data_IF_689545636133
#
_entry.id   IF_689545636133
#
_cell.length_a   1.000
_cell.length_b   1.000
_cell.length_c   1.000
_cell.angle_alpha   90.00
_cell.angle_beta   90.00
_cell.angle_gamma   90.00
#
_symmetry.space_group_name_H-M   'P 1'
#
loop_
_entity.id
_entity.type
_entity.pdbx_description
1 polymer ?
#
# COMPACT_ATOMS: atom_id res chain seq x y z
N UNK A 1 2.45 -21.83 21.99
CA UNK A 1 1.60 -20.69 21.23
C UNK A 1 0.48 -20.62 21.21
N UNK A 2 -0.70 -19.79 22.02
CA UNK A 2 -1.62 -19.85 21.91
C UNK A 2 -2.04 -19.78 20.16
N UNK A 3 -2.71 -20.17 19.41
CA UNK A 3 -2.99 -20.01 18.15
C UNK A 3 -3.99 -18.65 17.99
N UNK A 4 -3.79 -17.57 17.27
CA UNK A 4 -4.60 -15.96 17.35
C UNK A 4 -5.91 -16.21 17.50
N UNK A 5 -6.83 -15.96 18.22
CA UNK A 5 -8.08 -15.87 17.70
C UNK A 5 -8.12 -15.36 16.44
N UNK A 6 -8.95 -15.61 15.30
CA UNK A 6 -9.58 -15.00 14.02
C UNK A 6 -10.40 -13.84 14.72
N UNK A 7 -9.78 -13.07 14.26
CA UNK A 7 -10.36 -11.11 14.23
C UNK A 7 -11.82 -11.42 13.22
N UNK A 8 -12.85 -11.72 14.72
CA UNK A 8 -14.13 -11.87 14.06
C UNK A 8 -14.81 -10.26 14.09
N UNK A 9 -14.60 -9.65 12.95
CA UNK A 9 -14.85 -8.18 12.17
C UNK A 9 -16.17 -8.09 12.29
N UNK A 10 -17.44 -7.38 12.95
CA UNK A 10 -18.81 -7.27 13.31
C UNK A 10 -18.89 -7.96 12.34
N UNK A 11 -20.39 -8.74 11.69
CA UNK A 11 -20.91 -8.47 10.39
C UNK A 11 -21.43 -7.14 9.73
N UNK A 12 -21.00 -7.27 8.93
CA UNK A 12 -20.88 -6.16 7.60
C UNK A 12 -22.62 -5.72 7.31
N UNK A 13 -23.39 -6.50 7.41
CA UNK A 13 -25.00 -6.25 6.86
C UNK A 13 -25.75 -5.83 8.25
N UNK A 14 -25.69 -6.22 9.37
CA UNK A 14 -26.08 -5.81 10.72
C UNK A 14 -25.40 -4.28 10.78
N UNK A 15 -24.11 -3.79 10.71
CA UNK A 15 -24.08 -2.23 10.49
C UNK A 15 -24.66 -1.65 9.85
N UNK A 16 -25.02 -1.75 8.60
CA UNK A 16 -25.55 -1.24 7.29
C UNK A 16 -27.19 -1.39 7.70
N UNK A 17 -27.66 -1.99 8.27
CA UNK A 17 -29.04 -2.18 8.44
C UNK A 17 -29.63 -1.26 9.65
N UNK A 18 -28.59 -0.69 10.51
CA UNK A 18 -28.88 0.27 11.57
C UNK A 18 -28.76 1.73 11.12
N UNK A 19 -28.09 1.91 10.31
CA UNK A 19 -28.02 3.28 9.48
C UNK A 19 -29.17 3.51 8.12
N UNK A 20 -29.94 2.38 7.16
CA UNK A 20 -30.76 3.16 6.76
C UNK A 20 -32.19 3.58 7.20
N UNK A 21 -32.20 3.97 8.45
CA UNK A 21 -33.77 4.01 9.01
C UNK A 21 -33.67 5.79 9.87
N UNK A 22 -32.57 6.31 9.34
CA UNK A 22 -32.25 7.55 9.32
C UNK A 22 -31.41 8.05 8.41
N UNK A 23 -32.54 8.77 7.69
CA UNK A 23 -31.98 10.09 6.72
C UNK A 23 -31.52 11.59 7.55
N UNK A 24 -30.66 11.58 8.50
CA UNK A 24 -30.63 12.51 9.04
C UNK A 24 -29.40 13.46 8.61
N UNK A 25 -30.04 14.45 7.70
CA UNK A 25 -28.85 15.30 6.97
C UNK A 25 -27.91 16.23 8.48
N UNK A 26 -27.81 15.48 9.36
CA UNK A 26 -27.36 16.44 10.63
C UNK A 26 -25.77 16.10 10.04
N UNK A 27 -25.33 17.30 10.57
CA UNK A 27 -23.35 17.18 10.40
C UNK A 27 -22.81 16.46 11.38
N UNK A 28 -23.18 16.10 12.18
CA UNK A 28 -23.18 15.26 13.33
C UNK A 28 -22.88 14.12 12.94
N UNK A 29 -23.95 13.08 12.24
CA UNK A 29 -24.07 11.98 11.67
C UNK A 29 -23.39 11.93 10.45
N UNK A 30 -22.84 12.78 9.64
CA UNK A 30 -22.11 12.98 8.24
C UNK A 30 -20.45 12.56 9.17
N UNK A 31 -19.91 13.17 10.26
CA UNK A 31 -18.61 13.24 10.82
C UNK A 31 -18.45 11.67 11.31
N UNK A 32 -19.35 11.30 11.85
CA UNK A 32 -19.43 10.31 12.24
C UNK A 32 -19.52 8.81 11.08
N UNK A 33 -20.01 9.14 10.18
CA UNK A 33 -19.93 7.93 9.11
C UNK A 33 -18.76 8.45 8.50
N UNK A 34 -18.19 9.34 8.49
CA UNK A 34 -16.83 9.35 7.69
C UNK A 34 -15.33 8.95 8.69
N UNK A 35 -15.88 8.86 9.97
CA UNK A 35 -14.77 8.59 10.97
C UNK A 35 -14.88 7.06 10.57
N UNK A 36 -15.76 5.99 10.62
CA UNK A 36 -16.23 4.77 10.43
C UNK A 36 -15.62 4.45 8.86
N UNK A 37 -16.48 5.25 8.05
CA UNK A 37 -15.09 4.67 6.53
C UNK A 37 -13.75 4.67 6.83
N UNK A 38 -13.35 5.95 7.48
CA UNK A 38 -12.02 6.20 7.52
C UNK A 38 -10.99 4.42 8.18
N UNK A 39 -11.71 4.20 9.73
CA UNK A 39 -11.44 3.48 10.13
C UNK A 39 -11.37 2.07 9.36
N UNK A 40 -12.51 1.22 8.47
CA UNK A 40 -12.39 0.61 7.81
C UNK A 40 -11.57 0.75 6.14
N UNK A 41 -10.99 1.67 6.04
CA UNK A 41 -10.26 1.62 4.79
C UNK A 41 -8.57 1.61 5.43
N UNK A 42 -8.47 1.76 6.72
CA UNK A 42 -7.27 1.03 7.96
C UNK A 42 -7.22 -0.01 7.39
N UNK A 43 -8.55 -0.71 8.17
CA UNK A 43 -8.68 -2.00 8.53
C UNK A 43 -8.34 -2.67 7.09
N UNK A 44 -8.72 -2.21 5.69
CA UNK A 44 -8.54 -3.46 4.78
C UNK A 44 -6.92 -2.80 4.50
N UNK A 45 -6.55 -1.88 4.12
CA UNK A 45 -5.64 -1.48 4.10
C UNK A 45 -3.97 -2.57 4.68
N UNK A 46 -4.09 -3.02 6.37
CA UNK A 46 -3.24 -3.03 6.52
C UNK A 46 -3.62 -4.97 6.69
N UNK A 47 -5.25 -4.89 6.55
CA UNK A 47 -5.22 -6.70 6.28
C UNK A 47 -4.69 -7.07 4.83
N UNK A 48 -4.23 -6.29 4.19
CA UNK A 48 -3.61 -6.59 2.72
C UNK A 48 -2.17 -6.55 2.76
N UNK A 49 -1.67 -6.00 3.66
CA UNK A 49 -0.28 -5.71 3.69
C UNK A 49 0.64 -6.92 3.74
N UNK A 50 0.18 -8.23 4.18
CA UNK A 50 1.42 -9.14 4.28
C UNK A 50 1.48 -9.48 2.99
N UNK A 51 0.53 -9.70 2.04
CA UNK A 51 0.51 -10.03 0.67
C UNK A 51 0.93 -9.17 0.09
N UNK A 52 1.08 -7.91 0.00
CA UNK A 52 1.93 -6.87 -0.07
C UNK A 52 3.34 -6.75 -0.03
N UNK A 53 3.91 -7.11 0.97
CA UNK A 53 5.03 -7.61 1.92
C UNK A 53 6.20 -9.02 1.42
N UNK A 54 5.17 -9.86 1.32
CA UNK A 54 5.35 -11.18 0.12
C UNK A 54 6.02 -10.79 -0.89
N UNK A 55 5.11 -10.28 -1.82
CA UNK A 55 5.26 -9.89 -2.94
C UNK A 55 6.83 -8.80 -3.10
N UNK A 56 6.66 -8.08 -2.07
CA UNK A 56 8.30 -6.65 -1.79
C UNK A 56 9.63 -7.90 -1.96
N UNK A 57 9.16 -8.74 -0.70
CA UNK A 57 10.04 -9.71 -0.74
C UNK A 57 10.61 -10.29 -1.62
N UNK A 58 9.79 -10.95 -2.35
CA UNK A 58 10.08 -11.81 -3.99
C UNK A 58 10.85 -11.07 -4.71
N UNK A 59 10.33 -9.96 -5.08
CA UNK A 59 10.87 -8.75 -6.04
C UNK A 59 12.67 -8.57 -5.60
N UNK A 60 12.42 -8.29 -4.28
CA UNK A 60 13.79 -7.93 -4.19
C UNK A 60 14.67 -8.98 -4.39
N UNK A 61 14.48 -10.51 -3.90
CA UNK A 61 15.27 -11.97 -4.42
C UNK A 61 15.83 -11.51 -5.54
N UNK A 62 14.57 -11.67 -6.38
CA UNK A 62 14.60 -12.07 -7.83
C UNK A 62 15.43 -10.45 -8.53
N UNK A 63 15.48 -8.96 -8.13
CA UNK A 63 16.28 -8.43 -8.68
C UNK A 63 17.16 -8.55 -8.08
N UNK A 64 18.29 -9.25 -6.97
CA UNK A 64 19.16 -9.35 -6.57
C UNK A 64 19.90 -10.93 -7.59
N UNK A 65 19.33 -11.74 -7.53
CA UNK A 65 19.34 -12.71 -8.18
C UNK A 65 19.69 -12.47 -9.98
N UNK A 66 19.41 -11.56 -10.74
CA UNK A 66 19.68 -10.70 -11.88
C UNK A 66 20.68 -9.72 -12.15
N UNK A 67 20.98 -9.14 -10.75
CA UNK A 67 22.18 -8.12 -10.99
C UNK A 67 23.57 -9.44 -10.32
N UNK A 68 23.09 -9.90 -9.94
CA UNK A 68 24.35 -11.02 -9.60
C UNK A 68 24.74 -11.78 -11.18
N UNK A 69 23.88 -12.45 -11.76
CA UNK A 69 23.73 -12.65 -12.67
C UNK A 69 24.37 -12.10 -13.78
N UNK A 70 23.89 -10.22 -13.92
CA UNK A 70 24.96 -9.12 -14.48
C UNK A 70 25.97 -8.95 -14.07
N UNK A 71 26.79 -9.89 -13.13
CA UNK A 71 27.92 -9.23 -12.28
C UNK A 71 28.06 -7.82 -11.59
N UNK A 72 27.29 -7.20 -11.66
CA UNK A 72 26.86 -6.01 -10.95
C UNK A 72 26.52 -6.11 -9.87
N UNK A 73 27.15 -6.67 -8.98
CA UNK A 73 26.63 -6.49 -7.38
C UNK A 73 26.97 -5.66 -6.53
N UNK A 74 27.93 -4.70 -6.62
CA UNK A 74 27.94 -3.22 -6.17
C UNK A 74 26.90 -2.35 -5.92
N UNK A 75 25.89 -2.03 -7.23
CA UNK A 75 24.82 -1.72 -7.68
C UNK A 75 23.53 -2.26 -6.83
N UNK A 76 23.62 -3.14 -6.66
CA UNK A 76 22.63 -4.36 -6.02
C UNK A 76 23.05 -4.26 -4.78
N UNK A 77 23.82 -4.30 -3.94
CA UNK A 77 24.00 -3.96 -2.65
C UNK A 77 23.35 -2.91 -1.76
N UNK A 78 23.61 -1.37 -2.79
CA UNK A 78 23.22 -0.06 -2.24
C UNK A 78 21.40 -0.30 -2.67
N UNK A 79 20.99 -0.26 -3.44
CA UNK A 79 19.77 -0.72 -4.14
C UNK A 79 18.78 -2.30 -2.88
N UNK A 80 19.48 -3.20 -2.41
CA UNK A 80 19.28 -4.46 -1.72
C UNK A 80 18.49 -3.57 -0.09
N UNK A 81 20.22 -2.66 0.04
CA UNK A 81 20.06 -2.01 1.47
C UNK A 81 19.06 -1.37 2.03
N UNK A 82 18.50 -0.34 0.35
CA UNK A 82 17.44 0.55 1.05
C UNK A 82 15.97 -0.64 0.73
N UNK A 83 15.77 -1.33 -0.37
CA UNK A 83 15.03 -1.85 0.13
C UNK A 83 14.64 -2.71 0.75
N UNK A 84 15.40 -3.38 1.72
CA UNK A 84 15.42 -4.34 3.23
C UNK A 84 14.97 -2.70 3.97
N UNK A 85 15.40 -2.22 4.00
CA UNK A 85 15.05 -0.63 4.99
C UNK A 85 13.64 -0.45 4.70
N UNK A 86 13.28 -0.49 3.81
CA UNK A 86 11.65 0.14 3.13
C UNK A 86 10.58 -1.00 3.65
N UNK A 87 11.05 -2.61 3.33
CA UNK A 87 10.62 -3.45 3.88
C UNK A 87 10.39 -3.84 5.33
N UNK A 88 11.58 -3.15 5.73
CA UNK A 88 11.70 -3.41 7.33
C UNK A 88 10.82 -2.25 8.07
N UNK A 89 10.54 -1.33 7.46
CA UNK A 89 9.59 0.10 7.52
C UNK A 89 8.59 -0.56 7.58
N UNK A 90 7.90 -0.77 6.56
CA UNK A 90 6.34 -1.82 6.05
C UNK A 90 5.80 -2.94 7.29
N UNK A 91 7.12 -3.85 7.91
CA UNK A 91 6.63 -4.81 9.11
C UNK A 91 6.70 -3.92 10.37
N UNK A 92 7.21 -3.09 10.53
CA UNK A 92 7.33 -2.17 11.55
C UNK A 92 5.84 -1.71 11.50
N UNK A 93 5.71 -0.90 11.02
CA UNK A 93 4.41 -0.25 10.65
C UNK A 93 3.06 -0.97 10.94
N UNK A 94 3.24 -2.27 9.99
CA UNK A 94 2.30 -3.27 10.27
C UNK A 94 2.17 -4.01 11.66
N UNK A 95 3.53 -4.50 12.68
CA UNK A 95 3.60 -5.20 13.36
C UNK A 95 2.79 -3.93 14.69
N UNK A 96 2.96 -2.61 14.54
CA UNK A 96 2.59 -1.72 15.34
C UNK A 96 1.15 -1.63 14.95
N UNK A 97 0.91 -2.00 14.13
CA UNK A 97 -1.02 -1.69 13.98
C UNK A 97 -1.22 -3.36 14.64
N UNK A 98 -0.85 -4.18 14.23
CA UNK A 98 -1.54 -5.32 14.64
C UNK A 98 -1.34 -5.47 16.42
N UNK A 99 -0.52 -5.11 17.25
CA UNK A 99 -0.25 -4.83 18.75
C UNK A 99 -1.06 -3.82 18.82
N UNK A 100 -1.40 -2.18 18.56
CA UNK A 100 -2.37 -1.51 19.00
C UNK A 100 -3.65 -2.16 18.59
N UNK A 101 -4.28 -2.55 17.74
CA UNK A 101 -5.38 -3.33 17.20
C UNK A 101 -5.34 -4.84 18.78
N UNK A 102 -4.98 -5.34 18.85
CA UNK A 102 -5.30 -6.59 19.74
C UNK A 102 -5.44 -6.09 21.01
N UNK A 103 -4.20 -4.92 21.68
CA UNK A 103 -4.20 -4.63 23.11
C UNK A 103 -5.96 -3.37 23.03
N UNK A 104 -6.56 -3.36 22.09
CA UNK A 104 -8.10 -2.53 21.86
C UNK A 104 -8.75 -3.32 21.57
N UNK A 105 -8.86 -4.50 21.38
CA UNK A 105 -9.95 -5.43 21.46
C UNK A 105 -9.72 -6.15 23.39
N UNK A 106 -8.70 -6.66 23.52
CA UNK A 106 -8.73 -6.91 24.84
C UNK A 106 -9.66 -6.35 26.07
N UNK A 107 -8.91 -4.57 25.55
CA UNK A 107 -9.62 -3.62 26.65
C UNK A 107 -11.07 -3.61 26.50
N UNK A 108 -11.26 -3.99 25.11
CA UNK A 108 -13.04 -3.68 25.19
C UNK A 108 -13.73 -5.34 25.40
N UNK A 109 -12.94 -6.06 25.76
CA UNK A 109 -13.17 -7.55 26.55
C UNK A 109 -13.51 -7.31 27.72
N UNK A 110 -12.59 -6.75 28.21
CA UNK A 110 -12.22 -6.86 29.35
C UNK A 110 -13.64 -5.28 30.37
N UNK A 111 -13.46 -4.73 29.41
CA UNK A 111 -14.54 -3.52 29.65
C UNK A 111 -16.18 -3.91 29.39
N UNK A 112 -16.33 -5.11 29.03
CA UNK A 112 -17.69 -5.70 28.41
C UNK A 112 -17.83 -6.46 29.93
N UNK A 113 -16.62 -7.42 30.57
CA UNK A 113 -17.43 -7.59 31.79
C UNK A 113 -17.11 -7.10 32.97
N UNK A 114 -16.70 -5.97 32.85
CA UNK A 114 -16.64 -4.43 33.80
C UNK A 114 -17.05 -3.32 33.51
N UNK A 115 -18.32 -3.17 33.57
CA UNK A 115 -19.42 -2.23 33.14
C UNK A 115 -18.75 -0.84 33.65
N UNK A 116 -18.35 -1.24 34.77
CA UNK A 116 -18.27 0.21 35.59
C UNK A 116 -17.31 0.63 35.06
N UNK A 117 -15.95 0.29 34.32
CA UNK A 117 -14.96 0.93 34.15
C UNK A 117 -15.15 1.32 32.97
N UNK A 118 -15.61 2.86 32.75
CA UNK A 118 -15.30 3.66 31.50
C UNK A 118 -13.70 3.60 31.19
N UNK A 119 -12.75 2.82 30.86
CA UNK A 119 -11.41 3.39 30.45
C UNK A 119 -10.97 4.25 29.37
N UNK A 120 -10.95 5.71 29.69
CA UNK A 120 -10.74 6.35 28.72
C UNK A 120 -9.15 6.69 28.00
N UNK A 121 -9.26 4.97 26.86
CA UNK A 121 -7.43 4.96 26.42
C UNK A 121 -8.37 5.59 24.94
N UNK A 122 -6.85 6.36 24.63
CA UNK A 122 -7.47 7.62 23.48
C UNK A 122 -6.94 6.46 22.20
N UNK A 123 -7.27 5.83 21.60
CA UNK A 123 -7.29 5.58 20.08
C UNK A 123 -6.33 6.26 19.45
N UNK A 124 -5.51 5.49 18.98
CA UNK A 124 -4.19 6.20 17.86
C UNK A 124 -4.93 6.80 16.42
N UNK A 125 -4.67 7.90 16.69
CA UNK A 125 -5.86 8.57 15.13
C UNK A 125 -5.81 8.01 13.85
N UNK A 126 -6.55 6.99 13.59
CA UNK A 126 -6.95 6.71 12.39
C UNK A 126 -5.68 7.47 11.40
N UNK A 127 -5.75 8.62 11.08
CA UNK A 127 -5.17 9.76 10.17
C UNK A 127 -3.17 9.43 10.19
N UNK A 128 -2.94 8.64 11.56
CA UNK A 128 -1.61 8.42 11.51
C UNK A 128 -1.21 7.13 10.63
N UNK A 129 -2.16 6.32 10.69
CA UNK A 129 -2.10 4.68 10.31
C UNK A 129 -1.98 5.40 8.45
N UNK A 130 -2.87 5.94 7.75
CA UNK A 130 -2.84 6.10 6.66
C UNK A 130 -1.53 6.99 6.37
N UNK A 131 -1.11 7.84 7.11
CA UNK A 131 0.26 8.84 6.80
C UNK A 131 1.06 7.71 6.40
N UNK A 132 1.63 7.22 7.48
CA UNK A 132 2.66 5.76 8.04
C UNK A 132 2.40 5.10 6.49
N UNK A 133 1.22 4.68 6.11
CA UNK A 133 1.14 3.59 4.68
C UNK A 133 1.58 4.43 3.69
N UNK A 134 1.14 5.61 3.71
CA UNK A 134 1.35 6.77 2.34
C UNK A 134 2.70 7.04 2.40
N UNK A 135 3.92 7.08 3.53
CA UNK A 135 4.95 6.76 3.64
C UNK A 135 6.04 5.60 2.99
N UNK A 136 5.38 4.85 3.49
CA UNK A 136 5.98 2.99 3.38
C UNK A 136 5.50 2.87 1.44
N UNK A 137 4.12 3.91 0.77
CA UNK A 137 4.47 3.48 -0.46
C UNK A 137 5.33 4.57 -1.17
N UNK A 138 5.73 5.74 -0.71
CA UNK A 138 6.39 6.75 -1.31
C UNK A 138 7.88 6.26 -1.20
N UNK A 139 8.13 5.74 -0.59
CA UNK A 139 9.58 4.81 -0.43
C UNK A 139 9.30 3.85 -1.26
N UNK A 140 8.40 2.92 -1.13
CA UNK A 140 8.31 2.03 -2.31
C UNK A 140 8.46 2.26 -3.90
N UNK A 141 8.07 3.79 -3.87
CA UNK A 141 7.88 3.81 -5.67
C UNK A 141 9.42 4.77 -5.73
N UNK A 142 9.89 5.03 -4.83
CA UNK A 142 10.97 5.98 -4.82
C UNK A 142 12.31 4.72 -5.03
N UNK A 143 12.25 3.74 -4.29
CA UNK A 143 12.73 2.53 -4.71
C UNK A 143 12.86 1.93 -5.68
N UNK A 144 11.64 1.64 -6.41
CA UNK A 144 11.27 1.21 -8.00
C UNK A 144 11.30 2.46 -9.18
N UNK A 145 11.83 3.51 -8.91
CA UNK A 145 11.34 4.60 -9.67
C UNK A 145 12.75 4.85 -9.96
N UNK A 146 13.48 5.71 -8.71
CA UNK A 146 14.50 6.60 -8.71
C UNK A 146 15.50 5.24 -8.61
N UNK A 147 15.66 4.44 -7.61
CA UNK A 147 16.53 3.61 -7.65
C UNK A 147 16.91 2.46 -8.67
N UNK A 148 15.58 2.01 -9.16
CA UNK A 148 15.24 0.92 -10.10
C UNK A 148 15.75 1.74 -11.75
N UNK A 149 15.43 2.90 -11.67
CA UNK A 149 16.93 3.80 -12.86
C UNK A 149 17.81 3.40 -12.99
N UNK A 150 19.00 3.52 -11.72
CA UNK A 150 20.33 3.38 -11.23
C UNK A 150 20.40 1.77 -11.80
N UNK A 151 19.96 0.70 -11.54
CA UNK A 151 19.95 -0.57 -11.49
C UNK A 151 19.83 -1.01 -13.33
N UNK A 152 19.37 -0.33 -14.70
CA UNK A 152 19.14 -0.42 -16.12
C UNK A 152 20.56 -0.96 -16.10
N UNK A 153 20.98 -2.42 -16.71
CA UNK A 153 22.18 -3.08 -16.68
C UNK A 153 21.63 -2.86 -18.47
N UNK A 154 22.88 -2.50 -19.11
CA UNK A 154 23.15 -2.15 -20.66
C UNK A 154 22.79 -3.30 -21.29
N UNK A 155 22.20 -4.62 -20.90
CA UNK A 155 21.93 -5.62 -21.78
C UNK A 155 20.57 -5.74 -21.88
N UNK A 156 20.20 -5.99 -23.22
CA UNK A 156 19.07 -5.89 -23.63
C UNK A 156 18.32 -7.16 -22.96
N UNK A 157 18.41 -8.04 -22.51
CA UNK A 157 17.82 -9.10 -21.99
C UNK A 157 17.35 -9.27 -20.38
N UNK A 158 18.50 -8.86 -20.20
CA UNK A 158 18.67 -8.56 -18.41
C UNK A 158 18.06 -7.11 -18.01
N UNK A 159 17.62 -5.84 -18.92
CA UNK A 159 16.74 -4.69 -18.84
C UNK A 159 15.29 -4.92 -19.12
N UNK A 160 14.91 -5.89 -20.31
CA UNK A 160 13.44 -6.07 -20.76
C UNK A 160 13.00 -7.15 -19.27
N UNK A 161 13.97 -7.62 -18.65
CA UNK A 161 13.12 -8.57 -17.18
C UNK A 161 13.40 -7.76 -15.98
N UNK A 162 14.01 -6.86 -16.30
CA UNK A 162 13.89 -5.66 -14.87
C UNK A 162 13.08 -5.06 -14.64
N UNK A 163 12.63 -4.41 -16.52
CA UNK A 163 11.49 -4.00 -16.53
C UNK A 163 10.50 -4.50 -16.55
N UNK A 164 10.14 -5.69 -16.27
CA UNK A 164 9.50 -6.66 -16.91
C UNK A 164 8.58 -6.96 -14.98
N UNK A 165 10.11 -6.90 -14.23
CA UNK A 165 10.29 -6.84 -12.88
C UNK A 165 9.70 -6.36 -12.38
N UNK A 166 9.92 -4.74 -12.27
CA UNK A 166 9.66 -3.61 -11.40
C UNK A 166 7.99 -3.48 -12.60
N UNK A 167 7.64 -3.63 -13.22
CA UNK A 167 6.49 -3.47 -13.81
C UNK A 167 5.14 -4.60 -13.58
N UNK A 168 5.61 -5.72 -12.78
CA UNK A 168 4.90 -6.89 -12.21
C UNK A 168 5.05 -6.45 -10.96
N UNK A 169 6.01 -6.06 -10.43
CA UNK A 169 6.07 -5.43 -8.69
C UNK A 169 5.49 -4.43 -8.32
N UNK A 170 5.11 -2.82 -9.86
CA UNK A 170 4.55 -1.85 -9.48
C UNK A 170 2.59 -2.38 -9.74
N UNK A 171 2.34 -3.30 -10.43
CA UNK A 171 0.74 -3.43 -10.94
C UNK A 171 0.33 -4.83 -9.69
N UNK A 172 1.34 -5.55 -8.74
CA UNK A 172 1.15 -6.55 -7.83
C UNK A 172 1.18 -6.23 -6.79
N UNK A 173 2.47 -5.35 -6.54
CA UNK A 173 2.48 -4.47 -4.63
C UNK A 173 1.87 -3.52 -4.35
N UNK A 174 1.34 -2.86 -5.07
CA UNK A 174 0.81 -1.47 -4.57
C UNK A 174 -0.58 -1.13 -5.51
N UNK A 175 -1.30 -1.76 -6.23
CA UNK A 175 -2.45 -1.27 -6.60
C UNK A 175 -3.80 -2.21 -5.86
N UNK A 176 -3.69 -2.88 -5.42
CA UNK A 176 -5.02 -3.74 -4.73
C UNK A 176 -4.55 -3.36 -3.74
N UNK A 177 -3.90 -3.70 -2.83
CA UNK A 177 -3.91 -2.88 -1.31
C UNK A 177 -4.32 -1.79 -0.85
N UNK A 178 -4.03 -0.70 -1.81
CA UNK A 178 -3.71 0.73 -1.42
C UNK A 178 -5.11 1.24 -1.86
N UNK A 179 -6.26 0.67 -2.18
CA UNK A 179 -7.12 0.86 -3.41
C UNK A 179 -8.44 1.97 -2.28
N UNK A 180 -8.68 1.35 -1.11
CA UNK A 180 -9.36 2.31 -0.15
C UNK A 180 -8.68 3.77 0.18
N UNK A 181 -7.90 4.01 0.19
CA UNK A 181 -6.82 5.11 1.15
C UNK A 181 -6.89 6.45 -0.13
N UNK A 182 -7.20 7.94 0.27
CA UNK A 182 -6.84 8.42 -0.70
C UNK A 182 -5.22 9.23 -0.56
N UNK A 183 -4.95 8.93 -2.22
CA UNK A 183 -3.59 9.66 -2.07
C UNK A 183 -2.48 8.18 -2.24
N UNK A 184 -2.99 7.09 -1.07
CA UNK A 184 -1.75 5.55 -1.10
C UNK A 184 -1.45 5.86 -2.13
N UNK A 185 -2.36 5.19 -3.05
CA UNK A 185 -2.12 5.02 -4.59
C UNK A 185 -0.83 6.06 -5.53
N UNK A 186 -1.46 7.30 -5.47
CA UNK A 186 -0.79 8.26 -6.23
C UNK A 186 1.31 8.29 -5.35
N UNK A 187 1.01 8.46 -4.18
CA UNK A 187 2.15 8.32 -3.53
C UNK A 187 3.09 7.50 -4.18
N UNK A 188 2.69 6.27 -4.08
CA UNK A 188 3.80 5.44 -4.92
C UNK A 188 3.85 5.26 -6.47
N UNK A 189 2.96 5.94 -7.00
CA UNK A 189 3.01 5.73 -8.96
C UNK A 189 3.51 6.70 -9.53
N UNK A 190 3.45 8.26 -8.89
CA UNK A 190 4.44 8.96 -9.00
C UNK A 190 5.64 8.53 -9.16
N UNK A 191 6.63 8.47 -7.74
CA UNK A 191 8.06 8.57 -7.63
C UNK A 191 8.30 7.52 -8.31
N UNK A 192 7.78 6.39 -8.48
CA UNK A 192 7.61 4.97 -9.82
C UNK A 192 7.92 5.23 -11.00
N UNK A 193 6.76 5.99 -11.47
CA UNK A 193 6.69 6.39 -12.67
C UNK A 193 7.23 7.14 -13.35
N UNK A 194 7.27 8.40 -12.82
CA UNK A 194 8.16 9.35 -13.59
C UNK A 194 8.90 9.43 -13.77
N UNK A 195 10.25 9.09 -12.71
CA UNK A 195 11.69 8.94 -13.06
C UNK A 195 11.96 7.11 -14.60
N UNK A 196 11.57 6.67 -14.55
CA UNK A 196 11.25 5.48 -15.28
C UNK A 196 10.89 6.17 -16.57
N UNK A 197 9.75 7.08 -16.63
CA UNK A 197 9.14 7.51 -18.14
C UNK A 197 10.56 8.56 -18.37
N UNK A 198 11.03 9.16 -17.70
CA UNK A 198 11.95 10.33 -18.01
C UNK A 198 13.57 9.49 -18.48
N UNK A 199 13.97 8.02 -17.84
CA UNK A 199 14.88 7.63 -18.27
C UNK A 199 14.62 6.73 -19.41
N UNK A 200 13.61 5.88 -19.37
CA UNK A 200 13.23 5.53 -21.02
C UNK A 200 12.79 6.55 -22.22
N UNK A 201 12.57 7.67 -22.11
CA UNK A 201 12.23 8.81 -23.25
C UNK A 201 13.69 9.42 -23.29
N UNK A 202 14.66 9.88 -22.22
CA UNK A 202 15.28 10.84 -22.87
C UNK A 202 16.82 10.43 -22.45
N UNK A 203 16.84 9.13 -21.41
CA UNK A 203 18.03 8.92 -21.09
C UNK A 203 18.62 7.65 -21.97
N UNK A 204 18.01 6.92 -22.34
CA UNK A 204 18.34 5.62 -23.24
C UNK A 204 18.79 6.24 -24.49
N UNK A 205 19.95 5.67 -25.48
CA UNK A 205 20.53 5.94 -26.55
C UNK A 205 19.71 5.77 -27.84
N UNK A 206 18.68 5.24 -27.79
CA UNK A 206 18.00 5.49 -28.71
C UNK A 206 16.53 5.68 -29.02
N UNK A 207 15.96 6.63 -27.58
CA UNK A 207 14.64 7.03 -27.09
C UNK A 207 13.64 5.67 -27.31
N UNK A 208 13.48 4.79 -26.13
CA UNK A 208 12.52 3.98 -26.19
C UNK A 208 11.24 4.57 -26.09
N UNK A 209 10.49 5.03 -27.40
CA UNK A 209 9.10 6.13 -27.57
C UNK A 209 7.94 4.44 -27.01
N UNK A 210 8.61 3.50 -27.39
CA UNK A 210 7.32 2.48 -26.85
C UNK A 210 6.85 2.05 -25.62
N UNK A 211 8.23 1.72 -24.74
CA UNK A 211 8.66 1.66 -23.57
C UNK A 211 8.03 2.72 -22.55
N UNK A 212 8.24 3.75 -23.28
CA UNK A 212 8.03 5.38 -22.72
C UNK A 212 6.45 5.67 -22.28
N UNK A 213 5.60 5.29 -23.96
CA UNK A 213 4.28 5.20 -23.95
C UNK A 213 4.01 4.42 -22.78
N UNK A 214 3.99 3.03 -23.02
CA UNK A 214 3.63 1.76 -22.21
C UNK A 214 3.80 1.95 -20.76
N UNK A 215 4.69 2.91 -20.13
CA UNK A 215 4.90 3.66 -19.07
C UNK A 215 4.15 4.65 -18.30
N UNK A 216 3.37 5.60 -19.38
CA UNK A 216 2.98 6.36 -19.44
C UNK A 216 1.25 5.84 -18.95
N UNK A 217 0.84 5.09 -20.25
CA UNK A 217 -0.33 4.23 -19.84
C UNK A 217 -0.86 3.52 -18.71
N UNK A 218 0.38 3.03 -18.26
CA UNK A 218 0.35 2.32 -16.87
C UNK A 218 0.24 3.57 -16.08
N UNK A 219 0.93 4.22 -15.29
CA UNK A 219 0.46 5.55 -14.73
C UNK A 219 -0.90 5.96 -15.03
N UNK A 220 -1.44 6.40 -16.35
CA UNK A 220 -2.35 6.79 -16.26
C UNK A 220 -3.76 5.75 -15.72
N UNK A 221 -3.41 4.31 -15.94
CA UNK A 221 -4.40 3.63 -15.31
C UNK A 221 -4.20 3.40 -14.22
N UNK A 222 -3.53 3.49 -13.50
CA UNK A 222 -2.78 3.28 -12.37
C UNK A 222 -4.02 4.49 -11.53
N UNK A 223 -3.47 5.91 -11.99
CA UNK A 223 -4.38 6.90 -10.93
C UNK A 223 -5.80 7.16 -11.46
N UNK A 224 -6.27 6.38 -12.68
CA UNK A 224 -7.49 6.82 -12.66
C UNK A 224 -8.46 5.10 -12.48
N UNK A 225 -7.81 4.22 -12.48
CA UNK A 225 -7.88 2.75 -12.44
C UNK A 225 -8.95 3.04 -10.67
N UNK A 226 -8.50 4.18 -9.89
CA UNK A 226 -9.00 4.06 -8.76
C UNK A 226 -10.49 4.56 -8.46
N UNK A 227 -10.56 5.44 -9.51
CA UNK A 227 -11.72 5.86 -9.90
C UNK A 227 -12.73 4.70 -10.02
N UNK A 228 -13.09 4.36 -10.90
CA UNK A 228 -13.38 3.12 -11.22
C UNK A 228 -13.21 2.31 -10.33
N UNK A 229 -12.63 1.87 -9.09
CA UNK A 229 -12.70 0.91 -7.96
C UNK A 229 -13.36 1.23 -7.13
N UNK A 230 -13.13 2.42 -6.74
CA UNK A 230 -13.92 3.33 -5.29
C UNK A 230 -15.42 3.70 -6.20
N UNK A 231 -16.01 3.52 -6.74
CA UNK A 231 -17.33 3.44 -7.17
C UNK A 231 -18.22 2.41 -6.75
N UNK A 232 -17.21 1.19 -6.81
CA UNK A 232 -17.74 -0.11 -6.78
C UNK A 232 -17.47 -0.49 -5.26
N UNK A 233 -16.61 -0.04 -4.68
CA UNK A 233 -16.61 -0.51 -3.06
C UNK A 233 -17.18 0.60 -1.88
N UNK A 234 -17.40 1.59 -2.68
CA UNK A 234 -18.12 2.86 -1.89
C UNK A 234 -19.10 2.66 -2.69
N UNK A 235 -20.74 2.33 -3.05
CA UNK A 235 -21.77 3.11 -3.80
C UNK A 235 -22.18 4.72 -3.15
N UNK A 236 -22.18 5.65 -3.71
CA UNK A 236 -22.07 7.32 -3.69
C UNK A 236 -23.17 6.90 -2.35
N UNK A 237 -23.11 7.47 -1.05
CA UNK A 237 -24.01 8.05 -0.60
C UNK A 237 -24.68 9.27 -0.74
N UNK A 238 -24.29 9.94 -1.96
CA UNK A 238 -25.03 11.02 -2.38
C UNK A 238 -24.49 11.08 -4.18
#
# INVERSE_FOLDING_TARGET
>A
MPKPNKLVLPDRDALYSSYQGETTSSPRAIKEQTSILKERQVAELYRAMPSALLLSIAGILLTMLMLYQANDINRGVLWFLFAAGVVLYRVLVYWQYIHNTSHHLNMIFEASDNSHLSAESKPISVDLWITLAIIGNFLAGTLFGLLGTWLYVPDPIYRALFSFIVIMGYVGGSVVPYAPVRFAHAAFAIPACVPTIIYLFFMRDDGNFVAGAIAIFMLVLFLYGRKAAQKYSCPNPF
#
